data_IF_390445484269
#
_entry.id   IF_390445484269
#
_cell.length_a   1.000
_cell.length_b   1.000
_cell.length_c   1.000
_cell.angle_alpha   90.00
_cell.angle_beta   90.00
_cell.angle_gamma   90.00
#
_symmetry.space_group_name_H-M   'P 1'
#
loop_
_entity.id
_entity.type
_entity.pdbx_description
1 polymer ?
#
# COMPACT_ATOMS: atom_id res chain seq x y z
N UNK A 1 6.14 12.00 3.90
CA UNK A 1 4.94 11.31 2.76
C UNK A 1 4.67 9.76 2.89
N UNK A 2 4.45 9.36 3.61
CA UNK A 2 4.25 7.72 3.96
C UNK A 2 3.55 6.99 2.86
N UNK A 3 2.43 7.31 2.06
CA UNK A 3 1.75 6.97 1.17
C UNK A 3 2.54 7.00 -0.24
N UNK A 4 3.77 7.92 -0.58
CA UNK A 4 4.23 7.55 -1.65
C UNK A 4 5.98 6.64 -1.13
N UNK A 5 6.10 6.45 0.08
CA UNK A 5 6.95 5.63 0.54
C UNK A 5 6.52 4.28 0.26
N UNK A 6 5.36 3.93 0.66
CA UNK A 6 4.40 2.85 0.62
C UNK A 6 4.34 2.39 -0.81
N UNK A 7 3.84 3.36 -1.36
CA UNK A 7 3.88 3.00 -3.09
C UNK A 7 5.15 2.79 -3.87
N UNK A 8 6.42 3.40 -3.25
CA UNK A 8 7.63 2.73 -3.83
C UNK A 8 7.77 1.47 -3.71
N UNK A 9 7.52 0.81 -2.22
CA UNK A 9 8.05 -0.36 -2.05
C UNK A 9 7.33 -1.24 -2.22
N UNK A 10 5.98 -0.99 -2.79
CA UNK A 10 5.06 -2.00 -3.21
C UNK A 10 5.53 -1.94 -4.94
N UNK A 11 6.03 -1.06 -5.62
CA UNK A 11 6.74 -1.13 -7.29
C UNK A 11 8.02 -1.69 -7.29
N UNK A 12 8.71 -2.06 -5.59
CA UNK A 12 9.95 -2.24 -5.72
C UNK A 12 9.69 -3.77 -5.64
N UNK A 13 8.37 -4.79 -4.90
CA UNK A 13 8.25 -5.75 -4.66
C UNK A 13 8.13 -6.74 -5.88
N UNK A 14 7.78 -8.11 -5.42
CA UNK A 14 7.40 -9.04 -6.84
C UNK A 14 6.07 -8.96 -6.92
N UNK A 15 5.48 -7.43 -6.66
CA UNK A 15 3.99 -7.70 -7.89
C UNK A 15 4.20 -7.86 -8.90
N UNK A 16 3.51 -8.35 -9.91
CA UNK A 16 3.18 -8.80 -11.48
C UNK A 16 2.71 -7.53 -12.11
N UNK A 17 1.94 -6.49 -11.14
CA UNK A 17 1.49 -5.50 -11.51
C UNK A 17 1.63 -4.02 -10.54
N UNK A 18 2.51 -3.20 -10.06
CA UNK A 18 2.78 -2.39 -9.44
C UNK A 18 1.96 -1.06 -9.82
N UNK A 19 1.27 -0.31 -8.83
CA UNK A 19 0.33 0.29 -8.75
C UNK A 19 1.15 1.67 -9.23
N UNK A 20 0.50 2.41 -10.24
CA UNK A 20 0.63 3.25 -11.16
C UNK A 20 0.27 4.72 -9.86
N UNK A 21 0.14 5.75 -11.04
CA UNK A 21 0.09 7.58 -10.28
C UNK A 21 -2.11 7.27 -9.69
N UNK A 22 -2.28 6.26 -10.72
CA UNK A 22 -4.11 6.63 -10.08
C UNK A 22 -4.68 5.49 -8.98
N UNK A 23 -3.91 4.58 -8.94
CA UNK A 23 -3.99 3.59 -7.69
C UNK A 23 -3.63 4.30 -6.42
N UNK A 24 -2.52 5.03 -7.11
CA UNK A 24 -1.73 5.77 -5.46
C UNK A 24 -2.91 6.95 -4.95
N UNK A 25 -3.36 7.47 -6.25
CA UNK A 25 -4.49 8.30 -5.15
C UNK A 25 -5.75 7.92 -4.93
N UNK A 26 -6.27 6.89 -5.45
CA UNK A 26 -6.84 6.23 -4.70
C UNK A 26 -7.14 5.56 -3.83
N UNK A 27 -6.04 5.07 -3.46
CA UNK A 27 -5.48 4.69 -2.01
C UNK A 27 -5.40 5.89 -1.13
N UNK A 28 -5.08 7.23 -1.59
CA UNK A 28 -4.90 8.36 -0.40
C UNK A 28 -5.62 8.97 -0.48
N UNK A 29 -6.96 8.76 -1.10
CA UNK A 29 -8.78 9.14 -0.96
C UNK A 29 -9.61 8.15 -0.05
N UNK A 30 -8.72 6.71 -0.20
CA UNK A 30 -9.43 5.89 0.80
C UNK A 30 -9.02 6.04 1.65
N UNK A 31 -7.87 6.23 2.25
CA UNK A 31 -6.99 6.67 3.69
C UNK A 31 -7.78 8.22 3.99
N UNK A 32 -8.18 8.91 3.07
CA UNK A 32 -8.75 10.32 3.95
C UNK A 32 -9.91 9.94 4.38
N UNK A 33 -10.66 9.31 3.57
CA UNK A 33 -12.32 8.61 3.61
C UNK A 33 -12.44 8.28 5.03
N UNK A 34 -11.50 7.24 5.55
CA UNK A 34 -10.95 6.51 6.41
C UNK A 34 -10.68 7.22 7.69
N UNK A 35 -10.21 8.25 7.75
CA UNK A 35 -9.49 9.04 8.93
C UNK A 35 -7.64 8.97 9.22
N UNK A 36 -7.30 8.14 8.33
CA UNK A 36 -6.42 7.62 8.71
C UNK A 36 -5.27 8.80 8.84
N UNK A 37 -4.54 9.50 9.42
CA UNK A 37 -3.35 10.12 9.84
C UNK A 37 -2.47 9.73 9.88
N UNK A 38 -1.94 8.39 9.68
CA UNK A 38 -0.96 7.63 10.05
C UNK A 38 -0.73 6.35 9.46
N UNK A 39 -0.53 5.89 8.73
CA UNK A 39 -0.14 4.59 7.95
C UNK A 39 0.80 3.65 8.55
N UNK A 40 -0.48 2.76 9.08
CA UNK A 40 0.53 1.39 9.54
C UNK A 40 -0.38 0.25 9.31
N UNK A 41 -0.18 -0.98 9.57
CA UNK A 41 0.09 -2.55 9.12
C UNK A 41 -1.42 -2.92 9.12
N UNK A 42 -1.90 -2.89 9.47
CA UNK A 42 -3.90 -3.13 9.86
C UNK A 42 -4.23 -1.78 8.77
N UNK A 43 -4.05 -0.54 8.66
CA UNK A 43 -4.52 0.08 7.79
C UNK A 43 -4.43 -0.59 5.93
N UNK A 44 -3.41 -0.70 6.24
CA UNK A 44 -2.62 -0.96 4.65
C UNK A 44 -3.35 -2.09 4.53
N UNK A 45 -3.34 -3.26 5.34
CA UNK A 45 -4.31 -4.66 4.95
C UNK A 45 -5.83 -4.13 4.85
N UNK A 46 -6.75 -3.59 5.32
CA UNK A 46 -7.58 -2.62 5.13
C UNK A 46 -8.44 -2.32 3.92
N UNK A 47 -6.91 -1.75 3.03
CA UNK A 47 -7.14 -0.77 1.98
C UNK A 47 -6.22 -1.08 0.98
N UNK A 48 -5.20 -2.32 1.36
CA UNK A 48 -4.39 -3.08 0.47
C UNK A 48 -5.31 -2.82 -1.40
N UNK A 49 -6.64 -3.19 -1.30
CA UNK A 49 -6.84 -3.50 -2.73
C UNK A 49 -7.33 -1.92 -3.55
N UNK A 50 -7.41 -0.55 -2.66
CA UNK A 50 -7.35 0.41 -3.52
C UNK A 50 -5.86 0.78 -4.01
N UNK A 51 -4.96 -0.06 -3.74
CA UNK A 51 -3.51 0.31 -4.43
C UNK A 51 -3.51 -0.90 -5.16
N UNK A 52 -3.62 -1.98 -4.87
CA UNK A 52 -3.06 -3.26 -5.68
C UNK A 52 -4.96 -4.03 -6.36
N UNK A 53 -4.82 -3.98 -7.52
CA UNK A 53 -6.55 -4.25 -7.92
C UNK A 53 -6.26 -5.45 -8.41
N UNK A 54 -5.26 -6.43 -7.90
CA UNK A 54 -5.20 -8.26 -8.83
C UNK A 54 -5.01 -8.57 -6.95
N UNK A 55 -5.70 -9.50 -6.76
CA UNK A 55 -5.69 -10.23 -5.56
C UNK A 55 -4.66 -11.25 -5.30
N UNK A 56 -3.80 -11.44 -6.78
CA UNK A 56 -2.58 -12.25 -6.57
C UNK A 56 -1.54 -11.26 -6.42
N UNK A 57 -1.49 -10.09 -6.55
CA UNK A 57 -0.46 -9.13 -5.96
C UNK A 57 -0.68 -8.95 -4.32
N UNK A 58 -1.88 -8.52 -4.30
CA UNK A 58 -2.67 -8.20 -3.01
C UNK A 58 -1.72 -9.57 -1.69
N UNK A 59 -1.47 -10.98 -2.21
CA UNK A 59 -1.19 -12.32 -1.63
C UNK A 59 0.19 -12.10 -1.52
N UNK A 60 1.15 -11.47 -2.69
CA UNK A 60 2.73 -11.61 -2.71
C UNK A 60 2.65 -10.98 -1.21
N UNK A 61 1.73 -9.51 -1.29
CA UNK A 61 2.22 -8.23 0.33
C UNK A 61 1.99 -8.73 1.21
N UNK A 62 0.59 -9.79 1.60
CA UNK A 62 0.35 -10.56 2.65
C UNK A 62 1.38 -11.55 3.01
N UNK A 63 1.71 -12.58 2.18
CA UNK A 63 3.00 -13.19 2.27
C UNK A 63 4.02 -12.95 2.89
N UNK A 64 4.73 -11.11 2.31
CA UNK A 64 5.64 -10.70 2.46
C UNK A 64 5.96 -9.90 4.13
N UNK A 65 4.35 -10.17 4.25
CA UNK A 65 3.56 -8.66 5.86
C UNK A 65 4.02 -7.11 5.36
N UNK A 66 3.13 -6.41 6.32
CA UNK A 66 3.19 -5.35 5.97
C UNK A 66 3.68 -4.03 6.54
N UNK A 67 4.23 -4.75 7.51
CA UNK A 67 5.32 -3.60 8.68
C UNK A 67 6.47 -3.45 7.53
N UNK A 68 6.75 -4.16 6.48
CA UNK A 68 7.75 -3.97 5.61
C UNK A 68 7.59 -2.48 4.82
N UNK A 69 5.96 -2.07 4.37
CA UNK A 69 5.19 -0.92 3.90
C UNK A 69 5.57 0.50 4.89
N UNK A 70 5.45 0.46 6.21
CA UNK A 70 5.41 1.14 7.15
C UNK A 70 6.04 1.81 7.43
N UNK A 71 7.42 0.79 7.80
CA UNK A 71 8.34 1.29 8.36
C UNK A 71 9.53 2.75 7.86
N UNK A 72 9.40 3.96 8.71
CA UNK A 72 10.26 4.66 7.62
C UNK A 72 11.69 4.24 8.18
N UNK A 73 12.53 4.38 7.19
CA UNK A 73 13.88 4.13 7.31
C UNK A 73 14.71 5.29 8.10
N UNK A 74 14.97 5.05 9.40
CA UNK A 74 15.93 6.12 9.88
C UNK A 74 17.08 5.98 9.72
#
# INVERSE_FOLDING_TARGET
>A
MQVANAVSRLRDSDVQKPPGIAEAIDWLAALELLGVERLDAATVEKTLGSVLKYSEDQEVIRAGGFEQLVHANE
#
